data_IF_078135294665
#
_entry.id   IF_078135294665
#
_cell.length_a   1.000
_cell.length_b   1.000
_cell.length_c   1.000
_cell.angle_alpha   90.00
_cell.angle_beta   90.00
_cell.angle_gamma   90.00
#
_symmetry.space_group_name_H-M   'P 1'
#
loop_
_entity.id
_entity.type
_entity.pdbx_description
1 polymer ?
#
# COMPACT_ATOMS: atom_id res chain seq x y z
N UNK A 1 10.26 -22.21 -7.34
CA UNK A 1 9.55 -21.17 -8.34
C UNK A 1 9.39 -20.47 -7.02
N UNK A 2 9.53 -19.24 -6.80
CA UNK A 2 8.85 -18.04 -6.30
C UNK A 2 7.59 -17.71 -6.67
N UNK A 3 6.07 -18.22 -5.84
CA UNK A 3 4.76 -18.15 -6.09
C UNK A 3 4.90 -16.58 -6.23
N UNK A 4 5.07 -16.23 -7.57
CA UNK A 4 4.72 -14.61 -7.63
C UNK A 4 3.15 -14.75 -7.71
N UNK A 5 2.05 -15.45 -7.22
CA UNK A 5 0.92 -15.58 -7.07
C UNK A 5 0.51 -13.74 -6.36
N UNK A 6 -0.81 -13.26 -6.50
CA UNK A 6 -1.11 -12.36 -5.77
C UNK A 6 -2.35 -12.84 -5.43
N UNK A 7 -2.38 -13.06 -3.94
CA UNK A 7 -3.36 -13.20 -3.06
C UNK A 7 -4.36 -11.90 -2.90
N UNK A 8 -5.16 -12.10 -2.59
CA UNK A 8 -6.41 -11.39 -1.66
C UNK A 8 -6.26 -11.15 -0.64
N UNK A 9 -6.37 -9.63 0.12
CA UNK A 9 -6.21 -9.74 1.32
C UNK A 9 -7.31 -9.65 2.10
N UNK A 10 -7.77 -10.67 2.87
CA UNK A 10 -9.04 -11.00 3.41
C UNK A 10 -9.09 -10.11 5.20
N UNK A 11 -10.56 -9.70 5.39
CA UNK A 11 -10.47 -9.15 6.34
C UNK A 11 -9.58 -9.96 7.82
N UNK A 12 -9.22 -9.01 8.86
CA UNK A 12 -8.46 -9.88 9.89
C UNK A 12 -7.39 -10.40 9.53
N UNK A 13 -6.71 -10.76 8.11
CA UNK A 13 -5.78 -11.79 7.43
C UNK A 13 -4.29 -11.86 8.28
N UNK A 14 -4.54 -10.40 8.97
CA UNK A 14 -2.85 -9.34 9.35
C UNK A 14 -3.08 -10.19 10.27
N UNK A 15 -3.91 -10.72 11.42
CA UNK A 15 -3.47 -11.50 12.47
C UNK A 15 -2.60 -12.54 12.83
N UNK A 16 -2.81 -13.19 11.50
CA UNK A 16 -1.17 -14.32 11.89
C UNK A 16 -0.25 -14.69 12.26
N UNK A 17 0.17 -13.30 12.50
CA UNK A 17 1.84 -12.99 12.94
C UNK A 17 1.91 -14.14 14.49
N UNK A 18 2.75 -14.84 14.15
CA UNK A 18 3.22 -15.56 15.68
C UNK A 18 3.68 -14.42 16.77
N UNK A 19 3.96 -14.89 17.78
CA UNK A 19 4.20 -13.68 19.11
C UNK A 19 5.28 -13.55 18.76
N UNK A 20 6.29 -13.45 18.09
CA UNK A 20 7.85 -13.32 17.45
C UNK A 20 7.83 -12.29 16.34
N UNK A 21 6.94 -11.66 16.02
CA UNK A 21 6.71 -10.64 15.33
C UNK A 21 6.14 -9.40 15.74
N UNK A 22 6.00 -9.59 17.06
CA UNK A 22 5.61 -8.09 17.51
C UNK A 22 6.28 -6.54 16.98
N UNK A 23 7.02 -6.88 16.28
CA UNK A 23 7.66 -5.46 15.64
C UNK A 23 6.74 -4.85 14.96
N UNK A 24 6.38 -3.80 15.40
CA UNK A 24 5.30 -2.78 14.62
C UNK A 24 5.77 -1.73 13.89
N UNK A 25 6.75 -1.91 13.24
CA UNK A 25 7.67 -1.24 12.42
C UNK A 25 6.58 -0.09 11.22
N UNK A 26 6.99 0.75 11.01
CA UNK A 26 6.23 2.27 10.20
C UNK A 26 5.59 1.68 9.38
N UNK A 27 6.27 0.82 8.29
CA UNK A 27 5.51 -0.29 7.48
C UNK A 27 4.49 -0.87 7.62
N UNK A 28 4.09 -2.14 8.73
CA UNK A 28 4.30 -3.08 9.55
C UNK A 28 2.20 -3.19 9.40
N UNK A 29 1.78 -4.05 9.30
CA UNK A 29 0.51 -4.92 9.42
C UNK A 29 0.32 -6.23 9.99
N UNK A 30 0.52 -6.28 10.95
CA UNK A 30 1.28 -7.87 11.50
C UNK A 30 1.68 -8.40 10.71
N UNK A 31 1.86 -9.07 10.12
CA UNK A 31 2.83 -9.70 9.57
C UNK A 31 3.30 -9.49 8.02
N UNK A 32 2.14 -8.54 7.30
CA UNK A 32 2.17 -7.74 6.37
C UNK A 32 3.10 -6.33 6.69
N UNK A 33 3.88 -6.46 5.15
CA UNK A 33 5.01 -5.23 5.34
C UNK A 33 4.48 -4.51 3.57
N UNK A 34 3.61 -3.30 4.39
CA UNK A 34 3.56 -1.87 2.93
C UNK A 34 4.50 -1.84 2.19
N UNK A 35 4.26 -1.80 0.64
CA UNK A 35 5.44 -1.88 -0.06
C UNK A 35 5.31 -0.38 -0.07
N UNK A 36 6.66 0.29 -0.84
CA UNK A 36 6.52 2.06 -1.04
C UNK A 36 5.47 1.97 -2.34
N UNK A 37 5.45 0.98 -3.32
CA UNK A 37 4.74 1.09 -4.38
C UNK A 37 3.13 0.65 -3.99
N UNK A 38 2.84 0.26 -3.21
CA UNK A 38 1.05 -0.18 -2.32
C UNK A 38 0.74 1.26 -2.28
N UNK A 39 2.15 1.84 -1.24
CA UNK A 39 1.91 3.16 -0.69
C UNK A 39 1.65 4.43 -1.87
N UNK A 40 2.32 4.10 -2.66
CA UNK A 40 2.17 5.28 -3.90
C UNK A 40 0.65 5.23 -4.30
N UNK A 41 0.64 3.91 -4.76
CA UNK A 41 -0.72 3.32 -5.62
C UNK A 41 -1.85 3.79 -4.22
N UNK A 42 -1.92 3.80 -3.35
CA UNK A 42 -3.07 3.94 -2.68
C UNK A 42 -3.37 5.62 -2.26
N UNK A 43 -1.96 6.45 -1.76
CA UNK A 43 -2.02 7.44 -2.13
C UNK A 43 -2.72 8.33 -3.26
N UNK A 44 -2.67 7.46 -4.98
CA UNK A 44 -2.93 7.84 -5.52
C UNK A 44 -4.43 7.79 -5.78
N UNK A 45 -4.49 6.48 -5.77
CA UNK A 45 -5.59 5.84 -6.11
C UNK A 45 -6.91 6.79 -4.82
N UNK A 46 -6.48 6.47 -3.40
CA UNK A 46 -7.88 6.91 -2.42
C UNK A 46 -7.33 8.46 -2.60
N UNK A 47 -6.49 8.68 -2.25
CA UNK A 47 -6.70 10.36 -2.08
C UNK A 47 -6.11 11.55 -3.27
N UNK A 48 -6.24 10.60 -4.59
CA UNK A 48 -5.96 11.50 -5.90
C UNK A 48 -4.50 12.28 -5.58
N UNK A 49 -3.34 11.75 -5.11
CA UNK A 49 -2.36 12.43 -4.53
C UNK A 49 -1.62 11.40 -5.59
N UNK A 50 -1.02 12.25 -6.64
CA UNK A 50 -0.16 11.76 -7.67
C UNK A 50 1.21 12.61 -7.35
N UNK A 51 2.73 11.62 -7.31
CA UNK A 51 4.03 12.15 -7.02
C UNK A 51 4.48 12.36 -8.88
N UNK A 52 4.43 13.23 -9.38
CA UNK A 52 5.80 13.19 -10.96
C UNK A 52 6.84 12.47 -10.07
N UNK A 53 7.59 11.53 -11.37
CA UNK A 53 9.13 11.51 -11.12
C UNK A 53 9.46 12.14 -11.28
N UNK A 54 9.40 13.71 -12.10
CA UNK A 54 10.53 14.68 -12.09
C UNK A 54 10.75 15.54 -10.70
N UNK A 55 9.57 15.37 -9.84
CA UNK A 55 9.61 15.96 -8.60
C UNK A 55 10.69 15.41 -7.58
N UNK A 56 11.05 14.11 -8.01
CA UNK A 56 11.95 13.08 -6.79
C UNK A 56 13.08 12.87 -7.84
N UNK A 57 13.05 13.57 -9.16
CA UNK A 57 14.50 13.06 -9.70
C UNK A 57 15.92 13.48 -9.12
N UNK A 58 15.41 14.87 -8.83
CA UNK A 58 17.40 15.58 -8.01
C UNK A 58 17.25 15.28 -6.42
N UNK A 59 16.41 14.79 -5.75
CA UNK A 59 16.42 14.67 -4.32
C UNK A 59 16.35 13.27 -3.97
N UNK A 60 16.58 12.86 -2.91
CA UNK A 60 16.29 11.60 -2.41
C UNK A 60 16.87 10.58 -2.94
N UNK A 61 18.17 11.21 -3.65
CA UNK A 61 19.42 10.13 -4.68
C UNK A 61 19.76 9.13 -3.36
N UNK A 62 19.65 8.59 -2.19
CA UNK A 62 20.21 7.59 -1.36
C UNK A 62 19.62 6.30 -1.75
N UNK A 63 18.53 6.46 -2.53
CA UNK A 63 18.24 5.17 -3.25
C UNK A 63 17.59 5.13 -4.90
N UNK A 64 17.99 4.22 -5.72
CA UNK A 64 17.58 3.72 -7.35
C UNK A 64 15.53 3.91 -7.04
N UNK A 65 15.00 3.27 -6.22
CA UNK A 65 13.98 2.87 -6.32
C UNK A 65 13.30 4.37 -6.36
N UNK A 66 12.15 4.45 -7.41
CA UNK A 66 11.63 5.83 -7.46
C UNK A 66 10.32 6.03 -6.80
N UNK A 67 9.83 4.90 -6.48
CA UNK A 67 8.70 4.77 -5.33
C UNK A 67 8.87 5.18 -4.40
N UNK A 68 10.39 4.34 -3.38
CA UNK A 68 10.74 4.59 -2.40
C UNK A 68 10.97 6.40 -2.03
N UNK A 69 11.45 7.18 -3.53
CA UNK A 69 11.74 8.80 -3.58
C UNK A 69 10.42 8.95 -3.18
N UNK A 70 9.31 8.69 -3.72
CA UNK A 70 8.34 9.60 -4.18
C UNK A 70 7.33 9.60 -2.23
N UNK A 71 7.77 8.02 -1.44
CA UNK A 71 7.23 7.84 -0.06
C UNK A 71 8.24 9.18 0.50
N UNK A 72 9.14 8.83 0.70
CA UNK A 72 10.40 10.05 1.27
C UNK A 72 9.74 11.72 1.44
N UNK A 73 9.17 11.39 -0.38
CA UNK A 73 8.64 13.04 -0.26
C UNK A 73 7.31 13.42 0.11
N UNK A 74 6.91 12.36 -0.13
CA UNK A 74 5.14 12.59 0.81
C UNK A 74 5.14 12.78 2.20
N UNK A 75 6.32 11.85 3.15
CA UNK A 75 6.59 12.29 4.16
C UNK A 75 7.43 13.61 4.39
N UNK A 76 8.32 13.85 3.82
CA UNK A 76 9.02 15.62 3.94
C UNK A 76 8.03 16.83 3.76
N UNK A 77 6.85 16.15 2.89
CA UNK A 77 6.03 17.01 2.80
C UNK A 77 4.73 16.99 3.91
N UNK A 78 5.28 16.03 4.55
CA UNK A 78 3.66 15.84 5.49
C UNK A 78 2.05 15.40 4.51
N UNK A 79 2.34 14.98 3.72
CA UNK A 79 1.05 13.83 2.98
C UNK A 79 0.87 12.61 3.05
N UNK A 80 2.03 11.52 4.11
CA UNK A 80 1.71 10.60 4.69
C UNK A 80 2.35 11.23 6.05
N UNK A 81 0.94 11.40 6.41
CA UNK A 81 1.27 12.17 8.13
C UNK A 81 0.79 10.17 8.64
N UNK A 82 0.97 10.41 10.13
CA UNK A 82 0.85 9.04 11.30
C UNK A 82 -1.12 8.56 10.61
N UNK A 83 -1.48 10.03 11.11
CA UNK A 83 -3.40 8.96 10.85
C UNK A 83 -3.61 8.77 8.85
N UNK A 84 -2.65 9.62 7.97
CA UNK A 84 -2.74 8.96 6.62
C UNK A 84 -2.91 7.35 6.62
N UNK A 85 -1.31 7.20 7.63
CA UNK A 85 -0.60 5.64 7.61
C UNK A 85 -1.13 4.89 8.46
N UNK A 86 -2.34 5.75 9.26
CA UNK A 86 -3.06 5.04 10.45
C UNK A 86 -4.56 3.98 9.34
N UNK A 87 -4.76 5.25 8.28
CA UNK A 87 -5.65 5.13 7.70
C UNK A 87 -5.37 3.67 6.75
N UNK A 88 -4.38 3.69 6.12
CA UNK A 88 -3.50 2.89 5.08
C UNK A 88 -3.73 1.31 6.07
N UNK A 89 -3.42 1.37 6.85
CA UNK A 89 -3.60 0.13 7.75
C UNK A 89 -4.84 -0.27 8.08
N UNK A 90 -5.69 0.12 8.38
CA UNK A 90 -6.54 0.19 8.93
C UNK A 90 -7.46 -0.79 7.28
N UNK A 91 -6.92 -0.04 6.41
CA UNK A 91 -7.69 -0.39 4.76
C UNK A 91 -7.58 -1.62 4.70
N UNK A 92 -5.78 -1.90 4.72
CA UNK A 92 -5.49 -3.52 5.15
C UNK A 92 -6.18 -4.36 5.99
N UNK A 93 -6.35 -4.19 7.06
CA UNK A 93 -6.89 -4.77 8.17
C UNK A 93 -8.26 -5.21 7.94
N UNK A 94 -9.13 -4.43 7.61
CA UNK A 94 -10.85 -4.99 6.58
C UNK A 94 -10.54 -4.00 5.48
N UNK A 95 -10.45 -4.33 4.67
CA UNK A 95 -10.91 -3.64 3.19
C UNK A 95 -12.21 -4.22 2.87
N UNK A 96 -12.54 -2.40 2.34
CA UNK A 96 -13.66 -2.05 2.20
C UNK A 96 -14.35 -3.29 0.71
N UNK A 97 -15.71 -3.07 0.28
CA UNK A 97 -16.04 -4.08 -0.55
C UNK A 97 -15.65 -3.10 -2.45
N UNK A 98 -15.36 -2.04 -1.90
CA UNK A 98 -15.35 -1.35 -3.18
C UNK A 98 -13.64 -0.99 -3.56
N UNK A 99 -12.81 -2.21 -2.75
CA UNK A 99 -11.09 -2.01 -3.16
C UNK A 99 -10.70 -3.33 -3.22
N UNK A 100 -9.99 -3.76 -4.03
CA UNK A 100 -9.16 -5.33 -3.57
C UNK A 100 -7.61 -5.14 -3.16
N UNK A 101 -7.87 -5.51 -2.36
CA UNK A 101 -5.90 -5.05 -2.12
C UNK A 101 -4.85 -6.89 -1.65
N UNK A 102 -3.84 -6.45 -2.97
CA UNK A 102 -3.69 -7.84 -2.75
C UNK A 102 -1.77 -8.20 -1.80
N UNK A 103 -1.40 -9.54 -2.12
CA UNK A 103 -0.13 -9.26 -1.41
C UNK A 103 0.41 -10.53 -2.17
N UNK A 104 1.52 -10.51 -1.77
CA UNK A 104 2.45 -11.44 -2.73
C UNK A 104 3.70 -12.04 -1.46
N UNK A 105 3.50 -13.08 -0.87
CA UNK A 105 3.81 -13.54 0.57
C UNK A 105 3.62 -12.63 1.50
N UNK A 106 4.34 -12.35 2.64
CA UNK A 106 4.10 -10.97 3.46
C UNK A 106 4.13 -9.56 2.86
N UNK A 107 4.27 -9.67 1.43
CA UNK A 107 4.30 -8.22 0.99
C UNK A 107 3.21 -7.25 0.22
N UNK A 108 2.20 -6.55 1.30
CA UNK A 108 1.30 -5.79 -0.12
C UNK A 108 1.69 -5.08 -0.91
N UNK A 109 0.77 -5.11 -1.99
CA UNK A 109 1.81 -4.91 -3.20
C UNK A 109 0.50 -4.08 -4.28
N UNK A 110 -0.91 -4.25 -3.92
CA UNK A 110 -0.94 -3.83 -4.67
C UNK A 110 -2.67 -2.99 -4.22
N UNK A 111 -3.45 -2.16 -4.89
CA UNK A 111 -5.11 -1.95 -4.51
C UNK A 111 -5.21 -1.29 -6.19
N UNK A 112 -6.70 -1.97 -6.31
CA UNK A 112 -7.67 -1.41 -6.86
C UNK A 112 -9.06 -1.38 -7.03
N UNK A 113 -9.78 -0.45 -7.37
CA UNK A 113 -11.21 -0.72 -7.22
C UNK A 113 -11.60 -1.98 -7.98
N UNK A 114 -12.50 -2.27 -7.17
CA UNK A 114 -13.54 -3.20 -7.93
C UNK A 114 -14.39 -2.33 -9.26
N UNK A 115 -14.25 -2.76 -10.57
CA UNK A 115 -15.02 -2.56 -11.54
C UNK A 115 -16.64 -2.53 -11.17
N UNK A 116 -17.16 -2.13 -11.26
CA UNK A 116 -18.85 -2.04 -11.32
C UNK A 116 -18.95 -2.57 -12.50
N UNK A 117 -19.43 -4.12 -12.53
CA UNK A 117 -20.04 -4.52 -14.09
C UNK A 117 -21.36 -4.17 -13.97
N UNK A 118 -21.42 -2.54 -14.36
CA UNK A 118 -22.42 -1.57 -14.99
C UNK A 118 -22.59 -2.45 -16.47
N UNK A 119 -22.93 -3.84 -16.75
CA UNK A 119 -23.40 -4.40 -17.60
C UNK A 119 -24.85 -3.48 -18.20
N UNK A 120 -24.62 -2.42 -19.37
CA UNK A 120 -25.64 -1.40 -19.88
C UNK A 120 -25.86 -2.51 -20.30
N UNK A 121 -27.46 -3.27 -20.06
CA UNK A 121 -28.17 -3.87 -21.20
C UNK A 121 -28.72 -2.91 -21.78
N UNK A 122 -28.35 -2.28 -22.52
CA UNK A 122 -29.45 -1.78 -23.71
C UNK A 122 -29.94 -2.67 -24.98
#
# INVERSE_FOLDING_TARGET
>A
MKNNALTLVLKNDWITSSSSQTYNGKYMVGHFHLTDTFIVEYMNLIHGVEIPDSWVSSGFTNTSDTNTRKVMYMEGCGMLSNDTMNEIRNAVKIPSDDVKIYHNGNKIVKIEFMEDYNEITN
#
